data_IF_399579436256
#
_entry.id   IF_399579436256
#
_cell.length_a   1.000
_cell.length_b   1.000
_cell.length_c   1.000
_cell.angle_alpha   90.00
_cell.angle_beta   90.00
_cell.angle_gamma   90.00
#
_symmetry.space_group_name_H-M   'P 1'
#
loop_
_entity.id
_entity.type
_entity.pdbx_description
1 polymer ?
#
# COMPACT_ATOMS: atom_id res chain seq x y z
N UNK A 1 3.41 -12.88 17.71
CA UNK A 1 3.21 -11.42 17.99
C UNK A 1 2.31 -10.41 17.78
N UNK A 2 1.13 -10.40 18.33
CA UNK A 2 0.12 -9.19 17.82
C UNK A 2 1.21 -7.91 18.28
N UNK A 3 0.92 -6.91 17.27
CA UNK A 3 1.55 -5.55 17.75
C UNK A 3 3.22 -5.27 16.82
N UNK A 4 3.01 -3.91 16.21
CA UNK A 4 4.29 -3.68 15.60
C UNK A 4 5.10 -3.14 16.84
N UNK A 5 6.29 -3.08 17.14
CA UNK A 5 7.43 -2.94 18.14
C UNK A 5 7.70 -1.58 18.09
N UNK A 6 6.95 -0.79 16.61
CA UNK A 6 7.68 0.80 16.42
C UNK A 6 6.79 1.36 17.13
N UNK A 7 5.97 1.32 18.04
CA UNK A 7 5.34 2.43 18.60
C UNK A 7 5.48 2.33 20.80
N UNK A 8 6.35 3.19 21.11
CA UNK A 8 6.76 3.47 22.35
C UNK A 8 5.42 3.69 23.07
N UNK A 9 4.99 2.99 23.91
CA UNK A 9 4.35 4.20 24.98
C UNK A 9 3.98 3.01 26.08
N UNK A 10 4.56 2.76 27.24
CA UNK A 10 3.79 2.40 28.82
C UNK A 10 3.15 0.97 29.38
N UNK A 11 3.98 0.95 30.08
CA UNK A 11 3.70 -0.15 31.25
C UNK A 11 3.71 -1.80 31.32
N UNK A 12 4.67 -2.33 31.10
CA UNK A 12 5.15 -3.92 30.77
C UNK A 12 4.44 -4.22 32.97
N UNK A 13 2.67 -5.24 32.23
CA UNK A 13 2.66 -5.98 33.43
C UNK A 13 3.61 -6.91 33.32
N UNK A 14 4.17 -6.60 34.33
CA UNK A 14 4.92 -7.72 35.19
C UNK A 14 4.34 -8.98 35.75
N UNK A 15 4.05 -9.83 35.44
CA UNK A 15 3.80 -11.42 35.58
C UNK A 15 4.92 -11.87 36.19
N UNK A 16 4.90 -12.44 37.53
CA UNK A 16 5.54 -13.04 38.86
C UNK A 16 7.11 -13.63 38.27
N UNK A 17 8.36 -12.46 37.85
CA UNK A 17 9.78 -12.59 37.29
C UNK A 17 10.07 -12.59 38.98
N UNK A 18 10.77 -13.62 39.37
CA UNK A 18 11.39 -13.49 40.75
C UNK A 18 12.18 -12.23 40.84
N UNK A 19 12.26 -11.51 41.69
CA UNK A 19 13.57 -10.32 42.15
C UNK A 19 14.70 -10.40 41.39
N UNK A 20 14.84 -9.43 40.30
CA UNK A 20 16.46 -9.03 39.95
C UNK A 20 16.87 -8.85 41.52
N UNK A 21 17.95 -9.72 41.74
CA UNK A 21 19.17 -9.55 42.73
C UNK A 21 20.93 -9.12 41.63
N UNK A 22 21.19 -7.56 42.10
CA UNK A 22 22.41 -7.59 40.96
C UNK A 22 23.61 -8.27 41.61
N UNK A 23 24.61 -9.01 40.63
CA UNK A 23 25.32 -10.64 41.14
C UNK A 23 26.19 -9.42 41.68
N UNK A 24 26.58 -9.89 43.30
CA UNK A 24 27.99 -9.31 43.94
C UNK A 24 29.33 -9.85 43.03
N UNK A 25 29.94 -8.90 42.60
CA UNK A 25 31.08 -8.86 41.93
C UNK A 25 32.08 -9.62 42.78
N UNK A 26 32.35 -10.93 42.84
CA UNK A 26 33.89 -11.34 43.83
C UNK A 26 35.21 -9.98 43.51
N UNK A 27 35.87 -9.86 44.27
CA UNK A 27 36.96 -8.61 44.20
C UNK A 27 38.15 -9.65 43.19
N UNK A 28 38.29 -8.96 42.25
CA UNK A 28 39.43 -9.45 41.70
C UNK A 28 40.68 -9.25 42.07
N UNK A 29 41.04 -10.77 42.60
CA UNK A 29 42.80 -10.54 43.14
C UNK A 29 43.50 -10.77 41.62
N UNK A 30 44.02 -9.42 41.17
CA UNK A 30 45.44 -9.00 40.42
C UNK A 30 45.35 -10.69 39.51
N UNK A 31 44.54 -10.57 38.49
CA UNK A 31 45.48 -11.65 37.17
C UNK A 31 45.25 -10.40 36.06
N UNK A 32 46.04 -10.68 35.26
CA UNK A 32 45.80 -10.16 33.66
C UNK A 32 44.47 -10.65 33.15
N UNK A 33 43.51 -9.40 32.41
CA UNK A 33 42.44 -9.95 31.74
C UNK A 33 42.76 -10.67 30.10
N UNK A 34 42.39 -11.99 29.94
CA UNK A 34 43.08 -12.24 28.96
C UNK A 34 41.68 -12.79 28.11
N UNK A 35 40.48 -12.35 28.34
CA UNK A 35 39.21 -13.03 27.30
C UNK A 35 38.62 -11.71 26.97
N UNK A 36 38.65 -11.65 25.93
CA UNK A 36 37.60 -10.74 25.20
C UNK A 36 36.04 -11.12 25.10
N UNK A 37 35.37 -10.14 25.98
CA UNK A 37 33.94 -9.55 26.21
C UNK A 37 33.20 -11.34 26.55
N UNK A 38 33.62 -11.42 27.26
CA UNK A 38 32.47 -12.32 28.45
C UNK A 38 31.48 -11.32 28.96
N UNK A 39 30.16 -11.75 27.77
CA UNK A 39 28.80 -11.62 28.28
C UNK A 39 28.28 -11.84 29.23
N UNK A 40 27.90 -11.31 29.95
CA UNK A 40 27.35 -12.40 31.14
C UNK A 40 26.41 -13.04 31.13
N UNK A 41 26.65 -14.37 31.68
CA UNK A 41 26.18 -15.60 31.54
C UNK A 41 24.71 -15.31 32.40
N UNK A 42 23.63 -15.62 31.41
CA UNK A 42 22.30 -15.57 31.82
C UNK A 42 21.92 -17.17 33.04
N UNK A 43 21.27 -16.96 33.75
CA UNK A 43 20.87 -18.15 34.36
C UNK A 43 19.90 -19.16 33.43
N UNK A 44 20.20 -19.92 33.83
CA UNK A 44 19.60 -21.31 32.89
C UNK A 44 17.95 -21.28 33.45
N UNK A 45 17.22 -20.01 34.59
CA UNK A 45 16.45 -20.13 35.02
C UNK A 45 15.74 -18.83 34.20
N UNK A 46 16.55 -18.04 33.32
CA UNK A 46 15.65 -17.07 32.39
C UNK A 46 15.41 -17.59 31.13
N UNK A 47 14.76 -17.68 31.13
CA UNK A 47 13.80 -18.30 29.88
C UNK A 47 14.58 -17.48 28.37
N UNK A 48 15.02 -18.30 27.73
CA UNK A 48 15.44 -18.26 26.71
C UNK A 48 14.59 -17.37 25.44
N UNK A 49 13.17 -17.64 25.92
CA UNK A 49 12.51 -16.67 25.06
C UNK A 49 11.21 -16.30 25.80
N UNK A 50 10.95 -15.14 26.18
CA UNK A 50 9.33 -14.46 26.67
C UNK A 50 8.71 -14.04 25.72
N UNK A 51 7.54 -14.64 25.71
CA UNK A 51 6.02 -14.11 24.84
C UNK A 51 5.39 -13.00 25.99
N UNK A 52 6.02 -11.58 25.57
CA UNK A 52 5.03 -10.76 26.27
C UNK A 52 3.67 -10.09 25.67
N UNK A 53 3.00 -10.40 26.28
CA UNK A 53 1.82 -9.88 26.16
C UNK A 53 1.27 -8.50 26.81
N UNK A 54 0.88 -7.60 25.42
CA UNK A 54 0.65 -6.14 26.00
C UNK A 54 -0.45 -5.80 25.79
N UNK A 55 -1.13 -5.48 27.42
CA UNK A 55 -2.67 -5.36 27.29
C UNK A 55 -3.62 -6.16 27.99
N UNK A 56 -4.48 -6.06 28.46
CA UNK A 56 -5.60 -6.92 28.84
C UNK A 56 -6.51 -7.20 28.03
N UNK A 57 -7.31 -8.96 27.96
CA UNK A 57 -7.72 -9.53 27.10
C UNK A 57 -8.89 -9.21 26.89
N UNK A 58 -9.28 -8.39 25.68
CA UNK A 58 -10.34 -8.38 25.18
C UNK A 58 -10.72 -10.27 24.33
N UNK A 59 -12.25 -10.08 24.95
CA UNK A 59 -12.75 -11.07 24.81
C UNK A 59 -12.63 -11.85 23.63
N UNK A 60 -11.44 -12.43 22.27
CA UNK A 60 -11.79 -12.35 21.15
C UNK A 60 -12.34 -13.82 20.45
N UNK A 61 -12.21 -14.38 21.49
CA UNK A 61 -12.48 -16.12 21.45
C UNK A 61 -14.10 -16.30 20.52
N UNK A 62 -15.10 -15.41 21.02
CA UNK A 62 -16.63 -15.70 20.03
C UNK A 62 -16.09 -15.31 18.45
N UNK A 63 -15.57 -13.98 18.47
CA UNK A 63 -15.04 -13.18 16.61
C UNK A 63 -14.09 -14.30 16.49
N UNK A 64 -13.22 -14.90 16.59
CA UNK A 64 -12.26 -16.03 16.13
C UNK A 64 -12.97 -17.27 16.05
N UNK A 65 -13.90 -17.47 16.67
CA UNK A 65 -14.21 -18.83 16.20
C UNK A 65 -15.39 -18.67 15.36
N UNK A 66 -16.32 -17.72 15.02
CA UNK A 66 -16.93 -17.38 13.85
C UNK A 66 -16.11 -17.38 12.62
N UNK A 67 -14.71 -16.37 12.35
CA UNK A 67 -13.96 -16.68 11.62
C UNK A 67 -13.18 -18.14 10.95
N UNK A 68 -13.17 -19.13 12.07
CA UNK A 68 -13.17 -20.04 11.49
C UNK A 68 -14.38 -21.22 10.88
N UNK A 69 -15.08 -20.70 11.74
CA UNK A 69 -16.05 -21.59 10.96
C UNK A 69 -17.10 -20.85 9.96
N UNK A 70 -16.87 -19.93 9.87
CA UNK A 70 -17.95 -19.09 8.68
C UNK A 70 -16.81 -18.51 7.00
N UNK A 71 -15.56 -18.44 7.76
CA UNK A 71 -14.42 -17.99 7.20
C UNK A 71 -13.50 -18.96 6.38
N UNK A 72 -12.86 -18.91 5.43
CA UNK A 72 -11.90 -19.58 4.77
C UNK A 72 -10.73 -20.29 5.58
N UNK A 73 -10.73 -20.02 6.91
CA UNK A 73 -9.22 -20.27 7.70
C UNK A 73 -9.58 -21.95 8.20
N UNK A 74 -8.01 -22.20 8.28
CA UNK A 74 -7.93 -24.04 8.44
C UNK A 74 -7.34 -24.28 9.71
N UNK A 75 -7.34 -24.81 10.38
CA UNK A 75 -7.27 -25.22 12.11
C UNK A 75 -5.83 -25.42 11.86
N UNK A 76 -5.82 -26.13 10.39
CA UNK A 76 -4.45 -26.82 10.29
C UNK A 76 -3.20 -25.80 10.20
N UNK A 77 -3.72 -24.60 9.87
CA UNK A 77 -2.53 -23.55 9.70
C UNK A 77 -2.11 -22.84 11.32
N UNK A 78 -2.86 -23.65 12.14
CA UNK A 78 -2.50 -23.14 14.00
C UNK A 78 -1.61 -24.12 14.28
N UNK A 79 -0.58 -23.68 15.12
CA UNK A 79 0.18 -24.40 15.59
C UNK A 79 1.25 -23.69 16.84
N UNK A 80 0.82 -24.39 17.98
CA UNK A 80 0.90 -24.01 19.30
C UNK A 80 0.71 -22.63 20.04
N UNK A 81 -0.51 -22.06 19.45
CA UNK A 81 -1.06 -20.73 19.90
C UNK A 81 -1.06 -20.31 21.14
N UNK A 82 -0.79 -19.20 21.61
CA UNK A 82 -0.60 -18.85 22.68
C UNK A 82 -1.65 -18.24 23.12
N UNK A 83 -2.37 -17.66 22.50
CA UNK A 83 -4.31 -17.29 22.78
C UNK A 83 -4.99 -17.56 21.55
N UNK A 84 -6.18 -16.88 21.50
CA UNK A 84 -7.39 -17.23 20.32
C UNK A 84 -6.61 -15.78 19.60
N UNK A 85 -6.54 -14.75 19.62
CA UNK A 85 -5.42 -13.80 18.78
C UNK A 85 -4.50 -14.39 17.89
N UNK A 86 -3.53 -15.20 18.56
CA UNK A 86 -2.22 -15.24 17.88
C UNK A 86 -2.73 -16.77 16.89
N UNK A 87 -3.78 -17.36 17.05
CA UNK A 87 -4.51 -18.43 16.55
C UNK A 87 -4.85 -18.39 15.16
N UNK A 88 -5.38 -16.76 15.36
CA UNK A 88 -6.28 -16.09 14.21
C UNK A 88 -5.51 -15.59 13.67
N UNK A 89 -4.35 -15.03 14.27
CA UNK A 89 -3.43 -13.91 13.08
C UNK A 89 -2.29 -15.54 12.46
N UNK A 90 -1.87 -15.97 12.40
CA UNK A 90 -1.39 -17.52 12.40
C UNK A 90 -2.07 -17.84 11.11
N UNK A 91 -3.45 -18.41 11.07
CA UNK A 91 -4.39 -18.91 10.71
C UNK A 91 -4.67 -17.65 9.16
N UNK A 92 -4.82 -16.57 9.64
CA UNK A 92 -5.12 -14.80 8.55
C UNK A 92 -4.02 -15.23 7.61
N UNK A 93 -2.84 -14.97 8.62
CA UNK A 93 -1.88 -15.25 7.68
C UNK A 93 -1.11 -15.99 6.80
N UNK A 94 -1.65 -16.94 6.73
CA UNK A 94 -1.36 -18.07 6.24
C UNK A 94 -2.21 -18.17 5.32
N UNK A 95 -3.60 -18.05 5.51
CA UNK A 95 -4.64 -17.54 4.19
C UNK A 95 -4.42 -16.35 3.28
N UNK A 96 -3.85 -15.32 3.38
CA UNK A 96 -3.78 -14.23 3.34
C UNK A 96 -2.60 -14.78 1.98
N UNK A 97 -1.28 -15.12 2.15
CA UNK A 97 -0.22 -15.32 1.78
C UNK A 97 -0.83 -16.68 0.66
N UNK A 98 -1.76 -18.02 1.03
CA UNK A 98 -1.87 -18.49 -0.50
C UNK A 98 -2.96 -17.39 -1.51
N UNK A 99 -3.93 -16.64 -0.86
CA UNK A 99 -4.09 -15.77 -2.21
C UNK A 99 -3.68 -14.89 -2.87
N UNK A 100 -2.69 -14.27 -2.35
CA UNK A 100 -1.76 -13.26 -3.73
C UNK A 100 -0.65 -14.22 -3.81
N UNK A 101 0.08 -15.12 -3.16
CA UNK A 101 1.64 -15.83 -3.94
C UNK A 101 2.59 -14.91 -3.42
N UNK A 102 3.28 -15.52 -4.20
CA UNK A 102 4.55 -14.10 -4.76
C UNK A 102 4.54 -13.34 -5.33
N UNK A 103 4.83 -12.19 -5.08
CA UNK A 103 4.52 -10.60 -6.04
C UNK A 103 5.74 -10.61 -6.30
N UNK A 104 5.89 -9.77 -7.87
CA UNK A 104 7.30 -9.56 -7.78
C UNK A 104 7.43 -7.76 -8.24
N UNK A 105 6.34 -6.76 -8.37
CA UNK A 105 6.68 -5.35 -8.53
C UNK A 105 5.70 -4.63 -7.61
N UNK A 106 4.42 -5.62 -6.94
CA UNK A 106 3.96 -5.20 -5.56
C UNK A 106 4.33 -6.02 -4.14
N UNK A 107 4.58 -4.58 -3.69
CA UNK A 107 4.96 -4.99 -2.09
C UNK A 107 3.55 -4.59 -0.88
N UNK A 108 3.64 -5.41 0.27
CA UNK A 108 2.44 -5.28 0.54
C UNK A 108 2.41 -5.87 2.14
N UNK A 109 2.19 -5.52 3.18
CA UNK A 109 2.42 -6.43 4.39
C UNK A 109 0.95 -6.82 5.22
N UNK A 110 -0.01 -7.36 5.16
CA UNK A 110 -1.21 -7.73 5.98
C UNK A 110 -0.76 -7.56 6.90
N UNK A 111 -1.54 -6.72 7.81
CA UNK A 111 -1.35 -6.82 9.75
C UNK A 111 -2.77 -6.64 10.25
N UNK A 112 -3.26 -6.96 11.08
CA UNK A 112 -3.78 -7.20 12.33
C UNK A 112 -4.26 -5.86 13.33
N UNK A 113 -5.17 -5.55 14.05
CA UNK A 113 -5.15 -4.59 15.25
C UNK A 113 -6.08 -4.43 15.74
N UNK A 114 -5.35 -4.74 17.05
CA UNK A 114 -6.54 -4.12 18.21
C UNK A 114 -7.54 -2.64 17.77
N UNK A 115 -8.32 -2.29 18.70
CA UNK A 115 -9.51 -1.41 18.96
C UNK A 115 -8.25 -0.06 18.64
N UNK A 116 -7.07 -0.41 20.34
CA UNK A 116 -6.71 0.46 20.53
C UNK A 116 -5.26 0.85 19.49
N UNK A 117 -4.52 -0.20 19.41
CA UNK A 117 -3.69 0.20 18.07
C UNK A 117 -4.05 0.99 16.68
N UNK A 118 -5.41 1.06 16.38
CA UNK A 118 -5.75 1.79 15.66
C UNK A 118 -6.22 3.38 15.73
N UNK A 119 -6.66 3.41 17.10
CA UNK A 119 -6.80 4.67 17.72
C UNK A 119 -5.34 5.54 17.51
N UNK A 120 -4.39 4.89 18.51
CA UNK A 120 -2.96 5.49 18.44
C UNK A 120 -2.26 5.80 17.23
N UNK A 121 -2.60 5.24 16.02
CA UNK A 121 -2.78 5.65 14.94
C UNK A 121 -3.37 6.80 13.99
N UNK A 122 -5.01 6.81 14.18
CA UNK A 122 -5.64 7.53 14.03
C UNK A 122 -5.51 9.16 14.74
N UNK A 123 -5.17 9.09 16.20
CA UNK A 123 -4.97 10.13 16.58
C UNK A 123 -3.87 10.81 16.29
N UNK A 124 -2.87 10.66 15.85
CA UNK A 124 -1.63 11.01 15.39
C UNK A 124 -2.11 11.68 13.89
N UNK A 125 -3.49 11.12 13.31
CA UNK A 125 -3.33 11.44 11.81
C UNK A 125 -4.20 12.77 11.91
N UNK A 126 -5.23 13.19 13.08
CA UNK A 126 -6.05 14.33 13.27
C UNK A 126 -7.34 13.87 12.09
N UNK A 127 -7.76 12.34 11.64
CA UNK A 127 -8.31 11.90 10.99
C UNK A 127 -9.29 11.71 11.68
N UNK A 128 -9.89 11.82 13.11
CA UNK A 128 -10.98 11.13 13.94
C UNK A 128 -10.53 10.48 14.60
N UNK A 129 -11.44 9.38 15.11
CA UNK A 129 -11.14 8.06 16.06
C UNK A 129 -11.92 7.47 16.16
N UNK A 130 -11.78 5.96 16.54
CA UNK A 130 -12.87 4.57 16.49
C UNK A 130 -13.34 5.02 18.12
N UNK A 131 -12.97 5.66 18.59
CA UNK A 131 -13.55 5.49 20.30
C UNK A 131 -15.04 4.86 20.64
N UNK A 132 -15.90 5.37 19.32
CA UNK A 132 -17.51 4.74 19.67
C UNK A 132 -17.51 3.06 18.94
N UNK A 133 -16.69 3.46 18.09
CA UNK A 133 -16.41 1.09 17.38
C UNK A 133 -16.40 0.58 18.57
N UNK A 134 -17.56 -0.06 18.23
CA UNK A 134 -17.52 -1.63 19.33
C UNK A 134 -16.53 -2.74 18.42
N UNK A 135 -15.70 -2.53 17.27
CA UNK A 135 -15.25 -3.37 16.76
C UNK A 135 -14.07 -3.89 17.76
N UNK A 136 -13.87 -4.90 17.69
CA UNK A 136 -12.57 -5.33 18.74
C UNK A 136 -11.32 -5.54 17.79
N UNK A 137 -11.15 -5.60 16.32
CA UNK A 137 -10.24 -6.38 15.31
C UNK A 137 -10.49 -5.74 14.25
N UNK A 138 -9.16 -4.77 13.74
CA UNK A 138 -9.37 -4.05 12.43
C UNK A 138 -8.08 -5.18 11.58
N UNK A 139 -8.34 -5.48 10.00
CA UNK A 139 -6.93 -5.42 9.41
C UNK A 139 -6.76 -4.29 8.40
N UNK A 140 -5.61 -4.15 8.17
CA UNK A 140 -4.81 -3.18 7.18
C UNK A 140 -3.86 -3.74 6.37
N UNK A 141 -2.77 -3.06 5.46
CA UNK A 141 -1.96 -3.50 4.72
C UNK A 141 -0.82 -2.22 5.21
N UNK A 142 0.01 -2.96 5.48
CA UNK A 142 1.68 -2.46 5.98
C UNK A 142 2.24 -1.99 4.63
N UNK A 143 2.51 -0.51 3.95
CA UNK A 143 3.43 -0.05 2.90
C UNK A 143 4.94 0.84 3.96
N UNK A 144 5.76 -0.35 3.53
CA UNK A 144 7.36 0.13 4.21
C UNK A 144 7.74 0.88 3.45
N UNK A 145 7.84 0.23 1.95
CA UNK A 145 8.61 1.06 0.64
C UNK A 145 7.64 0.95 -0.56
N UNK A 146 8.05 2.53 -1.38
CA UNK A 146 7.16 2.61 -2.61
C UNK A 146 8.61 2.38 -3.65
N UNK A 147 7.99 1.41 -4.26
CA UNK A 147 8.72 1.40 -5.66
C UNK A 147 8.16 1.73 -7.15
N UNK A 148 9.47 2.69 -7.56
CA UNK A 148 8.71 3.76 -9.12
C UNK A 148 9.23 2.47 -10.40
N UNK A 149 8.34 2.15 -11.30
CA UNK A 149 8.53 1.85 -12.46
C UNK A 149 8.02 2.66 -13.47
N UNK A 150 9.30 2.60 -14.72
CA UNK A 150 8.93 3.17 -15.66
C UNK A 150 8.48 2.21 -16.79
N UNK A 151 7.36 3.10 -17.72
CA UNK A 151 6.92 2.77 -18.46
C UNK A 151 7.45 2.78 -20.10
N UNK A 152 8.84 3.23 -20.14
CA UNK A 152 9.55 3.76 -21.31
C UNK A 152 9.90 2.85 -22.16
N UNK A 153 9.91 1.40 -21.55
CA UNK A 153 10.40 0.60 -23.11
C UNK A 153 9.06 -0.42 -23.78
N UNK A 154 8.19 0.07 -22.80
CA UNK A 154 6.84 -0.98 -23.36
C UNK A 154 5.80 0.11 -24.13
N UNK A 155 5.82 1.74 -24.05
CA UNK A 155 5.17 2.58 -24.52
C UNK A 155 4.94 2.36 -26.05
N UNK A 156 6.35 2.81 -26.93
CA UNK A 156 6.17 2.18 -28.22
C UNK A 156 5.77 1.08 -28.56
N UNK A 157 6.20 -0.12 -27.89
CA UNK A 157 5.17 -1.08 -28.36
C UNK A 157 4.30 -1.42 -28.22
N UNK A 158 3.55 -0.75 -27.30
CA UNK A 158 1.66 -0.46 -27.23
C UNK A 158 1.26 0.30 -28.29
N UNK A 159 1.52 1.17 -28.73
CA UNK A 159 0.89 2.42 -29.18
C UNK A 159 1.10 1.69 -30.75
N UNK A 160 2.09 1.22 -31.05
CA UNK A 160 2.62 0.36 -32.78
C UNK A 160 1.72 -0.81 -32.58
N UNK A 161 1.42 -1.41 -31.73
CA UNK A 161 0.52 -2.10 -31.55
C UNK A 161 -1.02 -2.24 -31.74
N UNK A 162 -1.60 -1.09 -31.24
CA UNK A 162 -2.69 -0.16 -31.53
C UNK A 162 -2.02 0.91 -30.70
N UNK A 163 -3.07 1.71 -31.33
CA UNK A 163 -3.33 3.68 -30.60
C UNK A 163 -3.54 3.84 -29.38
N UNK A 164 -4.90 2.90 -28.94
CA UNK A 164 -5.47 2.89 -27.76
C UNK A 164 -4.69 1.78 -26.64
N UNK A 165 -4.71 1.28 -27.07
CA UNK A 165 -3.33 -0.34 -26.00
C UNK A 165 -2.95 0.43 -24.92
N UNK A 166 -1.89 1.57 -24.97
CA UNK A 166 -1.55 1.86 -24.25
C UNK A 166 -1.93 2.72 -22.86
N UNK A 167 -2.94 3.71 -23.41
CA UNK A 167 -4.03 4.05 -22.56
C UNK A 167 -5.21 3.27 -22.21
N UNK A 168 -5.39 1.99 -22.84
CA UNK A 168 -6.49 1.00 -22.16
C UNK A 168 -5.48 0.34 -20.85
N UNK A 169 -3.97 -0.09 -20.96
CA UNK A 169 -3.14 -0.41 -19.96
C UNK A 169 -3.07 0.54 -18.74
N UNK A 170 -3.23 1.63 -18.95
CA UNK A 170 -3.54 2.92 -17.69
C UNK A 170 -4.41 2.41 -17.00
N UNK A 171 -5.85 3.29 -17.91
CA UNK A 171 -6.98 2.72 -17.75
C UNK A 171 -7.44 1.30 -16.77
N UNK A 172 -6.97 0.00 -16.97
CA UNK A 172 -6.72 -1.08 -16.33
C UNK A 172 -6.20 -0.94 -15.00
N UNK A 173 -4.84 0.03 -14.74
CA UNK A 173 -4.02 0.25 -13.62
C UNK A 173 -4.96 1.03 -12.83
N UNK A 174 -5.51 2.03 -13.18
CA UNK A 174 -6.44 2.93 -12.28
C UNK A 174 -7.26 2.47 -12.11
N UNK A 175 -8.38 1.70 -12.53
CA UNK A 175 -9.71 0.52 -11.95
C UNK A 175 -9.19 -0.11 -10.98
N UNK A 176 -8.18 -0.70 -11.20
CA UNK A 176 -6.96 -2.04 -9.95
C UNK A 176 -6.94 -1.00 -8.98
N UNK A 177 -6.24 -0.25 -9.38
CA UNK A 177 -5.85 0.78 -8.04
C UNK A 177 -7.30 1.02 -7.01
N UNK A 178 -7.95 1.86 -7.82
CA UNK A 178 -8.84 2.01 -7.18
C UNK A 178 -10.14 1.21 -6.40
N UNK A 179 -9.82 0.10 -7.02
CA UNK A 179 -10.86 -1.42 -6.12
C UNK A 179 -9.81 -2.03 -5.23
N UNK A 180 -8.75 -1.69 -5.17
CA UNK A 180 -7.94 -2.55 -4.40
C UNK A 180 -7.09 -1.22 -3.26
N UNK A 181 -5.89 -1.16 -3.87
CA UNK A 181 -5.03 -0.26 -3.07
C UNK A 181 -4.61 0.66 -3.86
N UNK A 182 -4.38 2.12 -3.33
CA UNK A 182 -3.93 3.20 -4.25
C UNK A 182 -2.23 3.03 -5.05
N UNK A 183 -2.21 3.08 -6.32
CA UNK A 183 -0.68 3.86 -6.79
C UNK A 183 -0.97 4.84 -7.15
N UNK A 184 0.15 5.13 -7.24
CA UNK A 184 0.47 6.46 -7.72
C UNK A 184 0.95 6.29 -9.53
N UNK A 185 -0.07 6.95 -10.39
CA UNK A 185 -0.09 6.91 -11.75
C UNK A 185 0.57 8.12 -12.08
N UNK A 186 0.74 8.27 -13.62
CA UNK A 186 1.03 9.76 -13.76
C UNK A 186 0.50 10.86 -14.03
N UNK A 187 -1.14 10.72 -13.49
CA UNK A 187 -1.91 11.95 -13.12
C UNK A 187 -1.67 12.29 -11.92
N UNK A 188 -1.19 11.60 -10.86
CA UNK A 188 -1.02 11.69 -9.30
C UNK A 188 0.52 12.74 -9.53
N UNK A 189 1.24 12.55 -10.58
CA UNK A 189 2.34 13.14 -10.33
C UNK A 189 2.38 14.54 -11.13
N UNK A 190 1.18 14.52 -11.67
CA UNK A 190 0.35 15.58 -12.94
C UNK A 190 -0.14 16.55 -11.96
N UNK A 191 -0.93 16.31 -10.85
CA UNK A 191 -1.28 16.95 -9.89
C UNK A 191 -0.42 17.53 -9.14
N UNK A 192 -0.14 17.10 -8.55
CA UNK A 192 1.43 17.19 -7.39
C UNK A 192 2.08 18.23 -7.93
N UNK A 193 2.40 17.97 -9.07
CA UNK A 193 3.44 18.81 -10.03
C UNK A 193 2.39 20.47 -9.94
N UNK A 194 0.92 20.09 -10.67
CA UNK A 194 0.46 21.20 -10.51
C UNK A 194 0.37 21.67 -8.91
N UNK A 195 0.26 21.40 -7.99
CA UNK A 195 0.22 22.04 -6.69
C UNK A 195 1.52 22.80 -6.21
N UNK A 196 2.14 22.62 -6.48
CA UNK A 196 3.37 23.25 -6.48
C UNK A 196 4.09 24.33 -7.09
N UNK A 197 3.39 24.37 -8.55
CA UNK A 197 3.91 25.37 -9.48
C UNK A 197 2.72 26.16 -9.69
N UNK A 198 1.31 25.98 -10.15
CA UNK A 198 -0.16 26.03 -10.67
C UNK A 198 -1.15 26.48 -10.26
N UNK A 199 -0.88 26.22 -8.65
CA UNK A 199 -2.16 26.36 -7.95
C UNK A 199 -2.91 25.50 -7.68
N UNK A 200 -2.42 24.08 -7.95
CA UNK A 200 -3.30 23.09 -8.26
C UNK A 200 -4.32 22.59 -9.13
N UNK A 201 -4.17 24.09 -10.84
CA UNK A 201 -4.98 22.84 -11.56
C UNK A 201 -3.90 22.84 -12.83
N UNK A 202 -4.35 21.08 -12.96
CA UNK A 202 -3.54 20.86 -14.32
C UNK A 202 -3.61 20.61 -15.32
N UNK A 203 -4.65 21.52 -15.66
CA UNK A 203 -5.24 21.96 -17.00
C UNK A 203 -4.87 23.65 -17.00
N UNK A 204 -4.02 24.62 -16.55
CA UNK A 204 -3.82 25.62 -16.78
C UNK A 204 -3.27 26.29 -17.84
N UNK A 205 -3.52 27.09 -18.81
CA UNK A 205 -2.87 27.55 -19.97
C UNK A 205 -0.99 27.70 -19.67
N UNK A 206 -0.25 27.66 -20.65
CA UNK A 206 1.00 28.47 -20.12
C UNK A 206 1.03 29.68 -19.83
N UNK A 207 0.17 30.62 -20.76
CA UNK A 207 0.47 31.96 -20.30
C UNK A 207 0.13 31.97 -18.83
N UNK A 208 -1.41 31.26 -18.10
CA UNK A 208 -1.37 31.84 -16.50
C UNK A 208 -0.20 30.91 -16.10
N UNK A 209 0.40 29.66 -16.34
CA UNK A 209 1.35 28.78 -15.48
C UNK A 209 2.38 30.52 -15.46
N UNK A 210 2.66 30.94 -16.67
CA UNK A 210 3.95 31.80 -16.31
C UNK A 210 4.24 32.40 -15.49
N UNK A 211 2.25 33.75 -15.62
CA UNK A 211 2.27 34.25 -14.36
C UNK A 211 2.33 33.78 -12.73
N UNK A 212 2.01 32.63 -12.68
CA UNK A 212 1.74 32.25 -11.44
C UNK A 212 3.19 31.77 -11.42
N UNK A 213 4.19 31.49 -12.20
CA UNK A 213 5.85 31.10 -11.74
C UNK A 213 6.36 32.26 -11.53
N UNK A 214 6.06 33.34 -12.04
CA UNK A 214 6.82 34.61 -11.83
C UNK A 214 7.03 35.17 -10.02
N UNK A 215 5.81 35.07 -9.54
CA UNK A 215 6.61 34.56 -7.48
C UNK A 215 7.08 33.92 -7.31
N UNK A 216 7.63 32.49 -7.98
CA UNK A 216 8.55 31.81 -7.80
C UNK A 216 10.02 31.95 -8.24
N UNK A 217 9.85 32.48 -9.43
CA UNK A 217 10.74 32.44 -10.22
C UNK A 217 11.96 33.87 -10.71
N UNK A 218 11.09 34.86 -10.63
CA UNK A 218 11.01 36.34 -10.83
C UNK A 218 11.19 36.30 -12.32
N UNK A 219 12.11 37.14 -13.11
CA UNK A 219 12.39 37.44 -14.59
C UNK A 219 13.08 36.20 -15.10
N UNK A 220 13.79 35.11 -13.83
CA UNK A 220 14.28 33.63 -14.81
C UNK A 220 12.94 32.93 -15.97
N UNK A 221 13.34 33.84 -16.85
CA UNK A 221 12.37 33.57 -18.23
C UNK A 221 12.49 31.72 -18.44
N UNK A 222 13.90 31.36 -18.43
CA UNK A 222 14.44 30.11 -18.78
C UNK A 222 13.84 29.41 -18.06
N UNK A 223 14.16 29.15 -16.80
CA UNK A 223 13.47 28.53 -15.96
C UNK A 223 11.99 28.12 -15.78
N UNK A 224 11.20 29.31 -15.60
CA UNK A 224 10.18 29.31 -16.05
C UNK A 224 9.78 28.83 -17.34
N UNK A 225 10.26 28.51 -18.47
CA UNK A 225 10.17 28.06 -19.58
C UNK A 225 9.46 26.66 -19.43
N UNK A 226 10.75 26.14 -18.59
CA UNK A 226 11.11 24.86 -18.87
C UNK A 226 9.97 24.27 -17.37
N UNK A 227 9.16 24.93 -17.05
CA UNK A 227 7.59 24.32 -15.76
C UNK A 227 6.37 24.88 -16.43
N UNK A 228 6.47 25.35 -17.88
CA UNK A 228 5.45 25.37 -18.51
C UNK A 228 4.49 24.36 -18.51
N UNK A 229 2.72 23.97 -18.63
CA UNK A 229 2.40 23.25 -18.93
C UNK A 229 2.83 22.38 -20.61
N UNK A 230 2.67 23.32 -21.37
CA UNK A 230 3.47 22.49 -22.79
C UNK A 230 4.24 21.70 -22.88
N UNK A 231 5.09 22.24 -21.71
CA UNK A 231 6.87 21.32 -21.48
C UNK A 231 6.26 19.74 -20.55
N UNK A 232 5.57 19.70 -19.15
CA UNK A 232 6.02 19.51 -18.21
C UNK A 232 4.85 18.13 -18.52
N UNK A 233 3.74 18.64 -18.99
CA UNK A 233 2.85 17.56 -19.27
C UNK A 233 2.83 16.57 -20.27
N UNK A 234 3.48 16.74 -21.57
CA UNK A 234 3.95 15.07 -22.52
C UNK A 234 5.30 14.70 -21.29
N UNK A 235 5.91 14.89 -20.24
CA UNK A 235 6.85 13.92 -19.20
C UNK A 235 5.96 13.63 -18.58
N UNK A 236 5.43 14.14 -17.48
CA UNK A 236 4.53 13.76 -16.31
C UNK A 236 3.57 13.01 -16.67
N UNK A 237 2.46 13.73 -17.46
CA UNK A 237 1.35 12.81 -18.39
C UNK A 237 0.83 13.13 -19.41
N UNK A 238 0.92 12.60 -20.74
CA UNK A 238 0.57 12.60 -21.69
C UNK A 238 -0.77 12.29 -21.78
N UNK A 239 -1.51 12.83 -22.72
CA UNK A 239 -2.39 12.57 -22.92
C UNK A 239 -3.31 10.89 -23.63
N UNK A 240 -2.29 10.12 -23.48
CA UNK A 240 -2.69 8.53 -23.44
C UNK A 240 -2.23 8.02 -22.21
N UNK A 241 -1.44 8.61 -21.45
CA UNK A 241 -1.12 8.04 -20.27
C UNK A 241 -2.21 8.11 -18.64
N UNK A 242 -3.41 9.65 -19.15
CA UNK A 242 -4.42 9.83 -18.53
C UNK A 242 -5.19 9.33 -18.50
N UNK A 243 -5.86 8.28 -16.99
CA UNK A 243 -6.73 7.36 -17.54
C UNK A 243 -8.17 7.97 -17.54
N UNK A 244 -8.67 9.22 -17.17
CA UNK A 244 -9.96 10.53 -16.71
C UNK A 244 -9.43 11.93 -17.17
N UNK A 245 -10.78 12.38 -17.52
CA UNK A 245 -10.77 13.25 -17.80
C UNK A 245 -11.65 14.67 -17.50
N UNK A 246 -11.27 15.56 -16.74
CA UNK A 246 -12.74 16.34 -16.14
C UNK A 246 -13.46 16.85 -17.43
N UNK A 247 -14.66 16.63 -18.16
CA UNK A 247 -15.69 17.24 -18.86
C UNK A 247 -16.83 17.76 -18.74
N UNK A 248 -17.49 18.54 -18.76
CA UNK A 248 -18.53 19.30 -18.61
C UNK A 248 -19.12 18.76 -16.78
N UNK A 249 -18.32 19.35 -15.78
CA UNK A 249 -18.64 19.22 -14.58
C UNK A 249 -18.37 17.87 -13.95
N UNK A 250 -17.95 17.03 -14.88
CA UNK A 250 -17.68 15.72 -14.23
C UNK A 250 -16.50 14.63 -14.95
N UNK A 251 -15.98 13.68 -14.11
CA UNK A 251 -14.51 13.09 -14.46
C UNK A 251 -15.41 12.21 -15.11
N UNK A 252 -14.45 11.94 -16.70
CA UNK A 252 -15.10 10.79 -17.14
C UNK A 252 -13.57 9.55 -17.89
N UNK A 253 -13.72 8.48 -17.78
CA UNK A 253 -12.82 7.95 -18.46
C UNK A 253 -12.50 7.70 -19.78
N UNK A 254 -11.15 8.20 -20.12
CA UNK A 254 -11.15 8.16 -21.39
C UNK A 254 -11.29 6.98 -22.48
N UNK A 255 -11.55 6.88 -23.95
CA UNK A 255 -11.95 5.81 -24.38
C UNK A 255 -10.88 4.93 -24.74
N UNK A 256 -11.12 3.47 -24.27
CA UNK A 256 -10.28 2.15 -24.28
C UNK A 256 -11.02 1.50 -25.44
N UNK A 257 -9.93 0.88 -25.59
CA UNK A 257 -10.61 -0.71 -26.31
C UNK A 257 -10.99 -1.20 -25.38
N UNK A 258 -12.49 -2.33 -26.11
CA UNK A 258 -13.29 -2.88 -25.74
C UNK A 258 -12.53 -4.30 -25.45
N UNK A 259 -13.83 -5.38 -24.70
CA UNK A 259 -12.97 -6.27 -24.88
C UNK A 259 -13.26 -7.47 -25.89
N UNK A 260 -14.52 -6.96 -26.71
CA UNK A 260 -14.44 -7.10 -27.99
C UNK A 260 -12.94 -7.64 -29.14
N UNK A 261 -12.87 -5.73 -28.62
CA UNK A 261 -11.62 -5.64 -29.54
C UNK A 261 -10.49 -5.87 -28.92
N UNK A 262 -10.48 -6.19 -27.26
CA UNK A 262 -8.63 -6.60 -27.02
C UNK A 262 -8.85 -8.16 -27.55
N UNK A 263 -10.02 -9.14 -27.46
CA UNK A 263 -10.17 -10.06 -27.98
C UNK A 263 -9.25 -10.32 -29.46
N UNK A 264 -9.93 -9.68 -30.23
CA UNK A 264 -9.34 -9.26 -31.37
C UNK A 264 -8.07 -9.04 -31.76
N UNK A 265 -7.49 -8.36 -30.87
CA UNK A 265 -6.10 -7.59 -31.09
C UNK A 265 -5.23 -8.57 -30.17
N UNK A 266 -5.57 -9.47 -29.72
CA UNK A 266 -5.17 -10.60 -28.51
C UNK A 266 -4.91 -11.89 -29.90
N UNK A 267 -5.69 -11.92 -30.11
CA UNK A 267 -5.74 -12.91 -31.60
C UNK A 267 -4.54 -12.72 -32.77
N UNK A 268 -4.30 -11.51 -33.13
CA UNK A 268 -3.60 -11.39 -34.11
C UNK A 268 -2.38 -11.18 -33.29
N UNK A 269 -1.76 -10.68 -32.16
CA UNK A 269 -0.92 -9.86 -31.83
C UNK A 269 -0.12 -11.14 -31.32
N UNK A 270 1.45 -10.91 -31.08
CA UNK A 270 2.27 -11.92 -30.42
C UNK A 270 3.31 -11.28 -29.05
N UNK A 271 3.96 -11.87 -28.57
CA UNK A 271 4.63 -11.43 -27.45
C UNK A 271 4.09 -10.98 -26.49
N UNK A 272 4.77 -9.73 -25.95
CA UNK A 272 4.45 -9.03 -24.82
C UNK A 272 2.86 -8.43 -25.11
N UNK A 273 2.71 -7.76 -26.03
CA UNK A 273 1.18 -7.01 -26.63
C UNK A 273 0.00 -8.11 -26.52
N UNK A 274 0.11 -9.73 -26.69
CA UNK A 274 -0.56 -10.63 -26.66
C UNK A 274 -1.26 -11.00 -25.01
N UNK A 275 0.19 -10.63 -24.19
CA UNK A 275 0.30 -11.22 -22.10
C UNK A 275 -0.83 -9.91 -21.89
N UNK A 276 -0.06 -9.07 -22.51
CA UNK A 276 -0.81 -7.54 -22.07
C UNK A 276 -2.45 -7.46 -22.15
N UNK A 277 -2.61 -7.68 -23.42
CA UNK A 277 -4.51 -8.05 -24.11
C UNK A 277 -4.64 -9.17 -22.53
N UNK A 278 -4.35 -9.63 -22.31
CA UNK A 278 -4.17 -11.11 -21.83
C UNK A 278 -4.51 -10.95 -20.15
N UNK A 279 -3.91 -10.22 -19.95
CA UNK A 279 -4.00 -9.84 -18.13
C UNK A 279 -5.06 -8.59 -18.14
N UNK A 280 -5.01 -7.77 -19.21
CA UNK A 280 -6.37 -6.58 -18.77
C UNK A 280 -7.68 -7.03 -19.43
N UNK A 281 -7.90 -8.01 -19.95
CA UNK A 281 -9.31 -9.11 -20.24
C UNK A 281 -8.92 -9.60 -18.75
N UNK A 282 -8.57 -10.34 -18.06
CA UNK A 282 -8.55 -10.97 -16.87
C UNK A 282 -8.98 -9.71 -15.91
N UNK A 283 -8.57 -9.26 -15.82
CA UNK A 283 -8.39 -7.69 -14.93
C UNK A 283 -10.06 -7.13 -14.55
N UNK A 284 -9.98 -6.90 -16.15
CA UNK A 284 -11.53 -6.55 -16.87
C UNK A 284 -12.91 -7.40 -16.34
N UNK A 285 -12.56 -8.67 -16.32
CA UNK A 285 -13.60 -9.78 -15.89
C UNK A 285 -13.48 -10.01 -14.38
N UNK A 286 -12.38 -9.77 -13.59
CA UNK A 286 -12.51 -9.81 -12.13
C UNK A 286 -13.31 -8.45 -11.56
N UNK A 287 -12.85 -7.40 -12.22
CA UNK A 287 -13.76 -6.05 -11.48
C UNK A 287 -14.82 -6.07 -11.85
N UNK A 288 -15.40 -6.46 -13.24
CA UNK A 288 -17.21 -6.97 -13.74
C UNK A 288 -17.83 -7.84 -12.61
N UNK A 289 -17.09 -8.63 -11.55
CA UNK A 289 -17.68 -9.31 -10.82
C UNK A 289 -17.69 -8.77 -9.55
N UNK A 290 -16.87 -7.80 -9.36
CA UNK A 290 -17.09 -7.10 -7.97
C UNK A 290 -18.18 -5.63 -8.00
N UNK A 291 -18.87 -6.21 -7.09
CA UNK A 291 -19.77 -5.71 -6.46
C UNK A 291 -20.00 -3.53 -5.84
N UNK A 292 -18.95 -3.89 -5.59
CA UNK A 292 -18.17 -2.75 -4.76
C UNK A 292 -17.16 -1.99 -5.34
N UNK A 293 -17.01 -0.78 -5.18
CA UNK A 293 -15.64 0.16 -5.73
C UNK A 293 -14.71 -0.02 -5.41
N UNK A 294 -15.08 -0.41 -4.11
CA UNK A 294 -13.40 -0.62 -2.87
C UNK A 294 -14.18 -2.13 -2.07
N UNK A 295 -12.99 -2.88 -2.46
CA UNK A 295 -12.72 -4.32 -1.93
C UNK A 295 -12.30 -4.57 -0.75
N UNK A 296 -11.68 -3.87 -0.25
CA UNK A 296 -11.09 -3.53 1.14
C UNK A 296 -12.09 -2.90 1.92
N UNK A 297 -12.86 -2.17 1.86
CA UNK A 297 -14.09 -1.43 2.45
C UNK A 297 -13.43 -1.02 3.63
N UNK A 298 -12.38 0.45 3.67
CA UNK A 298 -11.35 0.76 4.48
C UNK A 298 -12.38 1.84 4.97
N UNK A 299 -12.32 1.40 6.54
CA UNK A 299 -13.28 2.28 7.39
C UNK A 299 -12.68 3.23 8.41
N UNK A 300 -11.83 3.61 8.19
CA UNK A 300 -10.70 4.55 8.58
C UNK A 300 -9.86 4.91 7.31
N UNK A 301 -9.32 6.05 6.80
CA UNK A 301 -8.02 6.55 6.25
C UNK A 301 -7.14 6.68 6.28
N UNK A 302 -5.99 6.23 6.29
CA UNK A 302 -5.12 6.24 7.28
C UNK A 302 -3.86 7.02 6.28
N UNK A 303 -4.32 7.55 5.48
CA UNK A 303 -3.48 8.78 4.62
C UNK A 303 -2.21 7.99 3.95
N UNK A 304 -1.98 7.12 3.36
CA UNK A 304 -0.33 6.87 3.31
C UNK A 304 0.64 7.46 2.82
N UNK A 305 1.59 7.49 3.43
CA UNK A 305 3.35 8.01 2.57
C UNK A 305 3.17 7.19 1.63
N UNK A 306 3.72 6.23 1.71
CA UNK A 306 3.67 5.09 0.57
C UNK A 306 2.58 4.83 -0.14
N UNK A 307 2.63 4.62 -1.65
CA UNK A 307 1.38 3.81 -2.15
C UNK A 307 2.14 2.37 -2.58
N UNK A 308 1.22 1.44 -3.07
CA UNK A 308 1.40 0.00 -3.15
C UNK A 308 2.76 0.08 -4.22
N UNK A 309 2.87 1.19 -5.16
CA UNK A 309 3.76 1.17 -6.31
C UNK A 309 3.46 3.05 -6.89
N UNK A 310 4.55 3.42 -8.05
CA UNK A 310 4.88 4.47 -8.21
C UNK A 310 4.84 3.78 -10.11
N UNK A 311 3.96 4.42 -10.89
CA UNK A 311 4.37 3.76 -12.22
C UNK A 311 4.31 5.65 -13.25
N UNK A 312 5.42 5.22 -13.85
CA UNK A 312 5.68 6.71 -14.36
C UNK A 312 5.92 6.44 -15.90
N UNK A 313 5.55 7.37 -16.73
CA UNK A 313 5.72 7.46 -18.33
C UNK A 313 7.51 6.74 -18.69
N UNK A 314 8.23 7.78 -17.96
CA UNK A 314 9.51 7.84 -18.47
C UNK A 314 10.07 8.47 -17.56
N UNK A 315 11.71 8.17 -16.69
CA UNK A 315 12.03 8.73 -15.60
C UNK A 315 12.68 10.08 -16.33
N UNK A 316 12.55 11.07 -15.41
CA UNK A 316 12.92 12.83 -15.49
C UNK A 316 13.02 13.02 -13.91
N UNK A 317 13.58 14.62 -13.96
CA UNK A 317 14.14 15.21 -12.82
C UNK A 317 12.80 15.43 -12.16
N UNK A 318 11.43 15.90 -12.97
CA UNK A 318 10.17 16.12 -12.24
C UNK A 318 9.97 15.07 -10.99
N UNK A 319 9.92 13.82 -11.56
CA UNK A 319 9.34 12.70 -10.63
C UNK A 319 10.52 12.45 -9.57
N UNK A 320 11.81 12.51 -9.45
CA UNK A 320 12.43 12.42 -8.24
C UNK A 320 12.08 13.32 -7.43
N UNK A 321 11.94 14.88 -7.73
CA UNK A 321 11.89 16.17 -7.01
C UNK A 321 10.22 16.19 -5.91
N UNK A 322 9.59 15.73 -6.85
CA UNK A 322 7.59 15.37 -6.73
C UNK A 322 8.17 14.50 -5.52
N UNK A 323 8.42 13.66 -5.66
CA UNK A 323 8.87 11.97 -4.75
C UNK A 323 9.46 12.62 -3.41
N UNK A 324 10.51 13.43 -3.60
CA UNK A 324 11.33 13.64 -2.79
C UNK A 324 11.11 15.04 -1.49
N UNK A 325 9.94 15.78 -2.54
CA UNK A 325 8.86 16.62 -1.93
C UNK A 325 8.03 16.42 -1.15
N UNK A 326 7.16 15.41 -1.65
CA UNK A 326 6.03 14.40 -0.94
C UNK A 326 6.85 13.74 0.05
N UNK A 327 7.45 12.75 -0.03
CA UNK A 327 8.41 12.43 1.16
C UNK A 327 8.74 13.15 2.36
N UNK A 328 9.33 14.09 1.67
CA UNK A 328 9.84 15.08 2.86
C UNK A 328 8.38 15.80 3.65
N UNK A 329 7.18 16.15 2.63
CA UNK A 329 6.59 16.74 3.35
C UNK A 329 5.18 15.66 4.44
N UNK A 330 5.21 14.63 4.09
CA UNK A 330 4.57 13.73 5.10
C UNK A 330 5.46 13.63 6.13
N UNK A 331 6.44 13.35 6.35
CA UNK A 331 7.80 13.19 7.08
C UNK A 331 7.68 14.37 8.42
N UNK A 332 7.18 15.65 7.67
CA UNK A 332 6.92 16.23 8.65
C UNK A 332 5.90 16.68 9.00
N UNK A 333 4.89 16.80 8.17
CA UNK A 333 3.27 17.47 9.04
C UNK A 333 2.95 16.56 10.05
N UNK A 334 3.51 14.76 10.20
CA UNK A 334 2.82 14.38 11.49
C UNK A 334 1.54 13.32 10.52
N UNK A 335 1.07 14.21 9.57
CA UNK A 335 -0.23 13.54 9.34
C UNK A 335 -0.22 12.28 7.89
N UNK A 336 0.99 11.88 8.56
CA UNK A 336 1.15 10.66 7.43
C UNK A 336 1.33 8.97 7.91
N UNK A 337 0.85 7.97 7.69
CA UNK A 337 0.72 6.54 8.25
C UNK A 337 1.56 5.89 6.93
N UNK A 338 2.31 4.42 7.58
CA UNK A 338 2.59 3.50 6.81
C UNK A 338 1.38 2.82 6.31
N UNK A 339 0.41 3.02 6.95
CA UNK A 339 -0.89 1.73 6.47
C UNK A 339 -1.41 2.11 5.77
N UNK A 340 -2.22 1.48 4.39
CA UNK A 340 -3.18 1.58 3.20
C UNK A 340 -4.63 2.73 4.51
N UNK A 341 -4.61 2.14 5.04
CA UNK A 341 -6.12 2.38 5.77
C UNK A 341 -6.44 0.76 6.83
N UNK A 342 -7.71 1.22 7.84
CA UNK A 342 -7.92 -0.13 8.64
C UNK A 342 -9.29 -0.28 8.57
N UNK A 343 -9.81 -1.62 7.74
CA UNK A 343 -10.68 -2.06 7.85
C UNK A 343 -11.33 -2.92 8.79
N UNK A 344 -12.77 -2.68 9.43
CA UNK A 344 -13.51 -3.58 10.42
C UNK A 344 -13.29 -5.01 9.98
N UNK A 345 -13.24 -6.07 11.04
CA UNK A 345 -13.42 -7.50 11.38
C UNK A 345 -15.01 -7.92 11.29
N UNK A 346 -15.34 -8.21 10.50
CA UNK A 346 -16.45 -8.47 10.41
C UNK A 346 -17.08 -9.55 11.40
N UNK A 347 -18.06 -9.46 12.00
CA UNK A 347 -18.41 -10.26 13.19
C UNK A 347 -20.04 -10.99 13.20
N UNK A 348 -20.55 -11.06 11.62
CA UNK A 348 -21.38 -11.82 11.59
C UNK A 348 -21.03 -12.89 10.80
N UNK A 349 -21.65 -14.13 10.24
CA UNK A 349 -21.55 -15.35 9.39
C UNK A 349 -21.44 -14.67 8.10
N UNK A 350 -22.98 -14.09 7.29
CA UNK A 350 -22.93 -13.12 6.30
C UNK A 350 -21.79 -12.22 5.90
N UNK A 351 -21.69 -11.21 6.63
CA UNK A 351 -20.56 -10.09 6.75
C UNK A 351 -18.83 -11.38 6.54
N UNK A 352 -18.78 -11.97 7.56
CA UNK A 352 -17.45 -12.60 7.35
C UNK A 352 -17.11 -13.46 6.10
N UNK A 353 -18.14 -13.93 5.38
CA UNK A 353 -18.33 -14.48 4.04
C UNK A 353 -17.95 -13.71 3.15
N UNK A 354 -18.66 -12.61 2.92
CA UNK A 354 -19.12 -11.59 1.58
C UNK A 354 -16.67 -10.63 2.07
N UNK A 355 -17.13 -10.47 3.56
CA UNK A 355 -15.55 -9.68 3.72
C UNK A 355 -14.28 -10.80 2.80
N UNK A 356 -14.10 -12.09 3.21
CA UNK A 356 -13.10 -12.72 2.55
C UNK A 356 -13.38 -13.01 1.31
N UNK A 357 -14.76 -13.20 0.74
CA UNK A 357 -14.70 -13.03 -0.82
C UNK A 357 -13.97 -11.86 -1.10
N UNK A 358 -14.66 -10.38 -0.75
CA UNK A 358 -13.96 -9.47 -1.44
C UNK A 358 -12.67 -9.19 -1.18
N UNK A 359 -12.16 -9.92 0.00
CA UNK A 359 -10.47 -9.69 0.10
C UNK A 359 -9.96 -10.74 -0.94
N UNK A 360 -10.56 -12.01 -1.11
CA UNK A 360 -9.78 -12.75 -2.34
C UNK A 360 -9.80 -12.28 -3.58
N UNK A 361 -10.89 -11.66 -4.11
CA UNK A 361 -11.27 -11.13 -5.17
C UNK A 361 -10.22 -9.92 -5.01
N UNK A 362 -9.90 -8.88 -4.49
CA UNK A 362 -9.18 -7.71 -4.32
C UNK A 362 -7.64 -9.13 -4.37
N UNK A 363 -6.94 -9.52 -3.64
CA UNK A 363 -5.62 -10.03 -4.03
C UNK A 363 -5.70 -10.52 -5.25
N UNK A 364 -6.99 -11.69 -5.91
CA UNK A 364 -6.71 -11.94 -7.38
C UNK A 364 -6.45 -10.52 -8.41
N UNK A 365 -7.15 -9.43 -8.23
CA UNK A 365 -6.87 -8.24 -8.97
C UNK A 365 -5.37 -8.00 -8.94
N UNK A 366 -4.86 -7.50 -7.88
CA UNK A 366 -3.70 -7.34 -7.80
C UNK A 366 -2.46 -8.37 -8.08
N UNK A 367 -2.84 -9.90 -8.20
CA UNK A 367 -1.81 -10.81 -8.52
C UNK A 367 -1.85 -10.10 -10.40
N UNK A 368 -2.90 -10.28 -10.41
CA UNK A 368 -3.29 -9.64 -12.12
C UNK A 368 -2.45 -8.42 -12.57
N UNK A 369 -2.54 -7.09 -11.66
CA UNK A 369 -2.09 -5.97 -12.05
C UNK A 369 -0.60 -6.29 -11.85
N UNK A 370 0.08 -6.75 -11.11
CA UNK A 370 1.30 -7.16 -10.48
C UNK A 370 2.22 -7.63 -12.23
N UNK A 371 0.96 -8.78 -12.67
CA UNK A 371 1.62 -9.48 -13.78
C UNK A 371 1.89 -8.81 -14.79
N UNK A 372 0.56 -8.05 -14.88
CA UNK A 372 0.55 -6.64 -16.26
C UNK A 372 1.68 -6.02 -15.37
N UNK A 373 1.80 -4.96 -14.82
CA UNK A 373 3.06 -4.61 -14.55
C UNK A 373 4.30 -4.59 -14.52
N UNK A 374 4.53 -5.74 -14.28
CA UNK A 374 6.03 -6.76 -14.53
C UNK A 374 5.88 -7.46 -16.32
N UNK A 375 5.16 -6.70 -16.84
CA UNK A 375 4.73 -6.75 -18.44
C UNK A 375 5.69 -5.41 -18.88
N UNK A 376 5.05 -4.41 -18.81
CA UNK A 376 4.81 -2.88 -18.85
C UNK A 376 5.74 -2.00 -18.43
N UNK A 377 6.45 -2.46 -17.56
CA UNK A 377 7.36 -1.89 -16.76
C UNK A 377 8.73 -2.50 -15.88
N UNK A 378 9.80 -1.56 -16.01
CA UNK A 378 10.82 -1.77 -15.88
C UNK A 378 11.30 -1.03 -14.30
N UNK A 379 12.27 -1.82 -13.52
CA UNK A 379 12.69 -1.13 -12.37
C UNK A 379 13.78 -0.13 -12.74
N UNK A 380 12.97 1.42 -12.20
CA UNK A 380 14.08 2.38 -12.35
C UNK A 380 15.32 2.44 -11.32
#
# INVERSE_FOLDING_TARGET
MFFDPALPDSSIAAGSAARWQPPRAAPARRRPAADLLTLPSFSTEVPGAVRLKWREDVNLSDLVLKHFQYGPLRAGDVHDPADAGDAFQQAFHAWTRRQYGRLSRLRFTPHLFDAHAVRDVLDGLGNGNNDDDPTPLFFGFGLEDEWVYSLEGAIETLRSTHPLLFRTVMGALYRASARTMFIRLPDWFMYEFSCWYWDGDPHISDKDADEALKERFDDDTETRSAYLPSVVRPQLCPDDADPCVFSGGKWRYRSALTAPELMRLRARSRGMPRRVCTEVLKLRALMRRSRSRDLLHVNYAANPAYALCSVIVEDNQFVGDLLDCHFENESQSGDATTYSGFSRLASTPKAIRRQYADLALAFRILTHLDRLLALVSQST
#
